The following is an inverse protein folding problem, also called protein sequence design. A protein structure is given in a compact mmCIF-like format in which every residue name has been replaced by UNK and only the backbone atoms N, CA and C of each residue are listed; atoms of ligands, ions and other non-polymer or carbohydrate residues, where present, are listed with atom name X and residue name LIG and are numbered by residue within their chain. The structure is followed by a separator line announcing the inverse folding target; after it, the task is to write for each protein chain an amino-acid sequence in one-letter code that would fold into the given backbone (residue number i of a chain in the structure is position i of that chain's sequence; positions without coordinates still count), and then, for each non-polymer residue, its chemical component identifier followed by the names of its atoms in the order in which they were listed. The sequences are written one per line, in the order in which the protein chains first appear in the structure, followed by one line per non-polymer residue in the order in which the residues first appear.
data_IF_077670297256
#
_entry.id   IF_077670297256
#
_cell.length_a   1.000
_cell.length_b   1.000
_cell.length_c   1.000
_cell.angle_alpha   90.00
_cell.angle_beta   90.00
_cell.angle_gamma   90.00
#
_symmetry.space_group_name_H-M   'P 1'
#
loop_
_entity.id
_entity.type
_entity.pdbx_description
1 polymer ?
#
# COMPACT_ATOMS: atom_id res chain seq x y z
N UNK A 1 -6.61 -10.02 -3.62
CA UNK A 1 -5.84 -11.60 -3.14
C UNK A 1 -6.62 -11.88 -1.88
N UNK A 2 -7.16 -12.86 -1.13
CA UNK A 2 -7.97 -13.21 -0.25
C UNK A 2 -7.09 -13.45 1.30
N UNK A 3 -5.64 -13.71 1.14
CA UNK A 3 -5.29 -14.58 2.03
C UNK A 3 -3.65 -14.49 1.67
N UNK A 4 -2.76 -14.34 2.16
CA UNK A 4 -1.12 -14.23 2.18
C UNK A 4 -0.52 -14.20 3.31
N UNK A 5 0.53 -15.62 3.30
CA UNK A 5 1.25 -16.04 4.32
C UNK A 5 2.45 -15.17 4.64
N UNK A 6 2.86 -14.16 5.54
CA UNK A 6 4.11 -13.51 6.12
C UNK A 6 5.03 -13.78 6.67
N UNK A 7 6.37 -14.04 6.32
CA UNK A 7 7.46 -14.89 7.01
C UNK A 7 8.64 -13.56 7.02
N UNK A 8 8.88 -13.59 8.48
CA UNK A 8 9.74 -12.78 9.01
C UNK A 8 10.36 -12.83 10.29
N UNK A 9 11.70 -12.08 10.79
CA UNK A 9 12.50 -12.05 11.98
C UNK A 9 12.40 -11.19 12.57
N UNK A 10 11.70 -11.73 13.79
CA UNK A 10 11.41 -10.79 14.83
C UNK A 10 11.83 -11.54 16.35
N UNK A 11 12.13 -10.50 17.41
CA UNK A 11 12.39 -11.35 18.83
C UNK A 11 13.10 -12.44 18.61
N UNK A 12 13.96 -12.35 17.61
CA UNK A 12 15.55 -13.61 17.61
C UNK A 12 14.59 -15.16 16.64
N UNK A 13 13.16 -14.81 16.52
CA UNK A 13 13.17 -16.29 15.88
C UNK A 13 12.30 -15.76 14.19
N UNK A 14 12.34 -16.88 13.51
CA UNK A 14 10.99 -16.08 12.16
C UNK A 14 9.98 -16.84 12.76
N UNK A 15 8.97 -15.18 12.48
CA UNK A 15 7.94 -15.75 12.61
C UNK A 15 6.62 -15.64 11.22
N UNK A 16 5.68 -16.40 11.59
CA UNK A 16 4.78 -16.56 10.40
C UNK A 16 3.45 -15.95 10.76
N UNK A 17 2.60 -15.16 9.52
CA UNK A 17 1.35 -14.07 9.86
C UNK A 17 0.31 -14.02 8.65
N UNK A 18 -0.46 -14.64 8.88
CA UNK A 18 -1.72 -15.06 7.59
C UNK A 18 -2.19 -13.01 7.70
N UNK A 19 -1.52 -12.49 6.39
CA UNK A 19 -1.72 -11.30 5.79
C UNK A 19 -3.34 -11.16 4.88
N UNK A 20 -3.00 -10.13 4.23
CA UNK A 20 -4.35 -9.05 3.55
C UNK A 20 -3.46 -8.46 2.51
N UNK A 21 -2.71 -8.45 1.55
CA UNK A 21 -2.03 -7.36 0.52
C UNK A 21 -2.85 -6.33 0.05
N UNK A 22 -2.48 -5.36 0.35
CA UNK A 22 -3.02 -4.32 -0.61
C UNK A 22 -2.58 -3.65 -1.60
N UNK A 23 -3.21 -3.84 -2.80
CA UNK A 23 -2.65 -2.93 -4.25
C UNK A 23 -3.44 -1.83 -4.36
N UNK A 24 -3.03 -0.82 -3.86
CA UNK A 24 -3.61 0.85 -3.88
C UNK A 24 -2.75 1.67 -5.46
N UNK A 25 -3.77 2.56 -5.80
CA UNK A 25 -3.03 3.06 -7.14
C UNK A 25 -3.35 4.68 -6.50
N UNK A 26 -2.25 5.37 -6.20
CA UNK A 26 -2.67 6.91 -6.19
C UNK A 26 -1.70 7.73 -6.66
N UNK A 27 -1.26 9.16 -6.65
CA UNK A 27 -0.46 10.20 -6.90
C UNK A 27 0.40 9.81 -5.68
N UNK A 28 2.04 9.79 -6.43
CA UNK A 28 2.69 10.25 -5.36
C UNK A 28 2.92 11.27 -4.83
N UNK A 29 1.97 12.08 -4.79
CA UNK A 29 2.14 13.90 -4.15
C UNK A 29 1.38 13.76 -2.48
N UNK A 30 0.32 12.11 -3.13
CA UNK A 30 -0.71 11.81 -2.06
C UNK A 30 -0.19 10.73 -0.71
N UNK A 31 0.95 10.66 -0.84
CA UNK A 31 1.91 9.17 -0.53
C UNK A 31 1.47 9.69 0.81
N UNK A 32 1.96 10.74 1.49
CA UNK A 32 2.06 11.30 3.12
C UNK A 32 0.47 11.63 3.66
N UNK A 33 -0.02 11.34 2.53
CA UNK A 33 -1.46 11.53 3.31
C UNK A 33 -2.53 10.06 3.69
N UNK A 34 -1.82 8.87 2.34
CA UNK A 34 -1.99 7.68 2.74
C UNK A 34 -1.44 7.09 4.15
N UNK A 35 0.20 7.10 4.06
CA UNK A 35 0.69 7.06 5.17
C UNK A 35 0.64 7.29 6.44
N UNK A 36 0.21 8.55 6.81
CA UNK A 36 -1.18 8.82 7.88
C UNK A 36 -2.38 8.15 8.12
N UNK A 37 -3.05 8.12 7.25
CA UNK A 37 -4.31 7.38 7.18
C UNK A 37 -4.14 5.67 7.83
N UNK A 38 -3.23 5.35 6.83
CA UNK A 38 -2.88 3.77 6.84
C UNK A 38 -1.99 3.41 8.83
N UNK A 39 -1.32 4.15 9.32
CA UNK A 39 -0.91 4.24 10.43
C UNK A 39 -1.79 4.48 11.72
N UNK A 40 -2.78 5.63 11.29
CA UNK A 40 -3.95 5.93 12.47
C UNK A 40 -4.91 4.42 12.41
N UNK A 41 -5.44 4.31 10.98
CA UNK A 41 -6.17 2.46 11.24
C UNK A 41 -5.52 1.22 11.32
N UNK A 42 -4.15 0.71 11.12
CA UNK A 42 -3.88 -0.38 10.91
C UNK A 42 -3.16 -1.31 12.38
N UNK A 43 -3.56 -2.23 12.52
CA UNK A 43 -3.84 -2.84 13.79
C UNK A 43 -1.87 -3.04 13.94
N UNK A 44 -1.18 -2.32 13.32
CA UNK A 44 0.41 -2.70 13.55
C UNK A 44 1.12 -1.36 13.35
N UNK A 45 2.15 -1.24 14.80
CA UNK A 45 2.85 0.06 15.04
C UNK A 45 3.91 0.41 13.69
N UNK A 46 4.37 -0.71 13.08
CA UNK A 46 5.21 -0.56 11.78
C UNK A 46 3.87 -1.31 10.47
N UNK A 47 3.66 -0.84 9.76
CA UNK A 47 2.80 -1.29 8.40
C UNK A 47 3.90 -1.49 7.91
N UNK A 48 3.25 -2.13 6.56
CA UNK A 48 4.40 -2.48 5.01
C UNK A 48 4.25 -1.58 4.11
N UNK A 49 3.99 -0.05 3.82
CA UNK A 49 3.96 0.74 2.93
C UNK A 49 4.77 0.94 2.26
N UNK A 50 4.60 0.44 1.42
CA UNK A 50 5.99 0.64 -0.11
C UNK A 50 4.94 1.20 -1.21
N UNK A 51 5.62 2.20 -2.05
CA UNK A 51 5.43 2.70 -2.95
C UNK A 51 6.26 2.13 -4.32
N UNK A 52 5.66 2.20 -5.20
CA UNK A 52 6.25 1.70 -6.95
C UNK A 52 6.11 2.63 -7.80
N UNK A 53 6.37 3.01 -8.44
CA UNK A 53 5.97 4.05 -9.98
C UNK A 53 5.81 2.88 -10.45
N UNK A 54 4.79 3.79 -11.09
CA UNK A 54 3.70 3.08 -12.45
C UNK A 54 5.18 3.57 -13.87
N UNK A 55 5.66 3.23 -14.64
CA UNK A 55 6.05 3.55 -15.92
C UNK A 55 5.50 3.61 -17.02
N UNK A 56 4.86 2.48 -17.35
CA UNK A 56 3.90 2.50 -18.55
C UNK A 56 2.49 2.22 -18.08
N UNK A 57 1.31 2.63 -18.49
CA UNK A 57 -0.19 1.87 -18.84
C UNK A 57 -0.84 2.14 -19.38
N UNK A 58 -2.06 2.19 -19.59
CA UNK A 58 -2.92 2.17 -20.92
C UNK A 58 -3.38 3.52 -20.67
N UNK A 59 -3.26 4.41 -21.09
CA UNK A 59 -3.55 6.12 -21.40
C UNK A 59 -4.95 6.25 -20.84
N UNK A 60 -5.77 4.92 -21.33
CA UNK A 60 -7.54 5.47 -20.60
C UNK A 60 -7.27 4.99 -19.05
N UNK A 61 -6.85 4.47 -18.47
CA UNK A 61 -6.78 3.46 -17.31
C UNK A 61 -5.97 4.76 -16.37
N UNK A 62 -4.47 5.35 -16.49
CA UNK A 62 -3.97 6.43 -16.45
C UNK A 62 -4.81 7.65 -16.16
N UNK A 63 -5.48 8.18 -16.88
CA UNK A 63 -6.67 9.25 -17.09
C UNK A 63 -7.73 9.11 -15.83
N UNK A 64 -8.52 7.75 -15.92
CA UNK A 64 -9.05 7.41 -14.85
C UNK A 64 -8.81 7.83 -13.67
N UNK A 65 -7.41 7.18 -13.63
CA UNK A 65 -6.11 7.14 -12.35
C UNK A 65 -6.14 8.33 -11.68
N UNK A 66 -5.94 9.40 -12.67
CA UNK A 66 -5.40 10.87 -12.11
C UNK A 66 -7.24 11.63 -11.98
N UNK A 67 -8.10 11.36 -13.06
CA UNK A 67 -9.52 12.00 -12.20
C UNK A 67 -10.12 11.40 -10.85
N UNK A 68 -10.02 10.11 -10.97
CA UNK A 68 -10.38 9.73 -9.40
C UNK A 68 -9.18 9.82 -8.32
N UNK A 69 -7.94 10.65 -8.33
CA UNK A 69 -7.13 10.80 -6.95
C UNK A 69 -6.71 11.63 -6.94
N UNK A 70 -7.75 12.97 -7.64
CA UNK A 70 -7.21 14.02 -7.34
C UNK A 70 -7.88 14.67 -5.44
N UNK A 71 -7.56 14.95 -5.30
CA UNK A 71 -7.66 15.67 -3.68
C UNK A 71 -8.84 16.85 -4.09
N UNK A 72 -9.51 17.21 -3.38
CA UNK A 72 -10.11 18.40 -3.52
C UNK A 72 -9.38 19.34 -3.83
#
# INVERSE_FOLDING_TARGET
FSEMQSHYWWEGKVETATEVPVYLKTHRRNFSDVEKVVKELHSYECPCLVALPIEFGSKTYLNWLDQSSKGE
#
